data_IF_956886580000
#
_entry.id   IF_956886580000
#
_cell.length_a   1.000
_cell.length_b   1.000
_cell.length_c   1.000
_cell.angle_alpha   90.00
_cell.angle_beta   90.00
_cell.angle_gamma   90.00
#
_symmetry.space_group_name_H-M   'P 1'
#
loop_
_entity.id
_entity.type
_entity.pdbx_description
1 polymer ?
#
# COMPACT_ATOMS: atom_id res chain seq x y z
N UNK A 1 68.74 -19.38 27.03
CA UNK A 1 67.26 -18.44 26.54
C UNK A 1 66.42 -19.09 26.26
N UNK A 2 65.34 -19.06 26.88
CA UNK A 2 64.20 -19.88 27.04
C UNK A 2 63.04 -18.86 26.58
N UNK A 3 62.92 -18.67 24.77
CA UNK A 3 61.70 -18.22 24.68
C UNK A 3 60.69 -18.69 24.76
N UNK A 4 59.59 -17.68 25.99
CA UNK A 4 58.26 -17.95 26.09
C UNK A 4 57.00 -17.69 24.97
N UNK A 5 56.97 -18.60 24.41
CA UNK A 5 56.07 -18.18 23.33
C UNK A 5 54.04 -17.92 24.11
N UNK A 6 54.16 -16.73 23.98
CA UNK A 6 52.80 -16.45 24.19
C UNK A 6 51.79 -16.88 23.83
N UNK A 7 50.57 -17.64 23.75
CA UNK A 7 49.94 -18.02 22.90
C UNK A 7 48.56 -17.21 22.39
N UNK A 8 48.33 -16.35 21.44
CA UNK A 8 47.78 -15.94 21.30
C UNK A 8 46.20 -16.28 21.27
N UNK A 9 45.77 -16.00 22.42
CA UNK A 9 44.00 -16.45 22.44
C UNK A 9 43.61 -15.95 20.90
N UNK A 10 42.42 -16.69 19.95
CA UNK A 10 41.84 -16.50 19.17
C UNK A 10 40.64 -14.88 19.64
N UNK A 11 40.58 -14.17 18.59
CA UNK A 11 39.40 -13.17 19.00
C UNK A 11 38.08 -14.02 19.35
N UNK A 12 37.22 -13.20 20.52
CA UNK A 12 35.68 -13.72 20.66
C UNK A 12 35.28 -13.63 19.41
N UNK A 13 34.32 -14.69 19.49
CA UNK A 13 33.05 -14.64 18.01
C UNK A 13 32.31 -13.40 18.05
N UNK A 14 32.30 -12.97 17.21
CA UNK A 14 31.19 -11.64 16.39
C UNK A 14 29.83 -11.89 17.78
N UNK A 15 29.30 -11.01 18.49
CA UNK A 15 28.03 -11.60 19.03
C UNK A 15 27.17 -11.95 17.92
N UNK A 16 26.84 -12.69 18.60
CA UNK A 16 25.60 -13.75 17.48
C UNK A 16 24.41 -12.75 17.81
N UNK A 17 23.85 -11.72 17.09
CA UNK A 17 22.65 -10.85 16.89
C UNK A 17 21.81 -12.23 17.04
N UNK A 18 20.94 -12.23 18.57
CA UNK A 18 19.93 -13.28 19.03
C UNK A 18 18.80 -13.05 17.87
N UNK A 19 18.27 -14.10 17.09
CA UNK A 19 17.88 -14.43 16.05
C UNK A 19 16.39 -13.28 15.84
N UNK A 20 16.38 -12.42 15.69
CA UNK A 20 15.17 -11.48 15.41
C UNK A 20 13.82 -12.28 15.31
N UNK A 21 13.02 -12.49 16.42
CA UNK A 21 11.74 -13.25 16.24
C UNK A 21 10.82 -12.68 15.19
N UNK A 22 10.38 -13.17 14.32
CA UNK A 22 9.24 -12.87 13.35
C UNK A 22 8.23 -12.89 13.90
N UNK A 23 7.35 -11.98 13.49
CA UNK A 23 6.13 -11.68 14.04
C UNK A 23 5.30 -11.10 12.65
N UNK A 24 3.88 -11.65 12.75
CA UNK A 24 2.90 -11.50 11.78
C UNK A 24 2.24 -10.40 12.37
N UNK A 25 1.67 -9.28 11.27
CA UNK A 25 0.62 -8.81 11.81
C UNK A 25 -0.50 -9.02 10.89
N UNK A 26 -1.62 -8.99 12.28
CA UNK A 26 -2.85 -9.48 11.64
C UNK A 26 -3.93 -7.65 11.94
N UNK A 27 -4.52 -7.89 10.26
CA UNK A 27 -4.87 -6.50 10.05
C UNK A 27 -6.20 -6.93 9.98
N UNK A 28 -7.33 -6.09 9.71
CA UNK A 28 -9.01 -6.19 9.81
C UNK A 28 -8.95 -4.46 9.23
N UNK A 29 -9.75 -4.28 7.96
CA UNK A 29 -9.86 -2.82 6.97
C UNK A 29 -11.40 -2.93 7.49
N UNK A 30 -12.22 -2.41 8.30
CA UNK A 30 -13.39 -2.24 8.73
C UNK A 30 -13.95 -1.17 7.40
N UNK A 31 -13.58 -0.28 7.87
CA UNK A 31 -14.79 0.89 7.44
C UNK A 31 -14.19 2.11 7.33
N UNK A 32 -14.64 3.54 6.33
CA UNK A 32 -14.14 4.99 7.02
C UNK A 32 -15.28 5.34 7.07
N UNK A 33 -15.24 6.82 7.27
CA UNK A 33 -16.77 7.50 7.54
C UNK A 33 -16.10 9.08 6.75
N UNK A 34 -16.45 9.95 6.59
CA UNK A 34 -16.81 11.44 5.89
C UNK A 34 -15.20 11.71 4.82
N UNK A 35 -15.12 10.58 3.95
CA UNK A 35 -14.42 10.55 3.16
C UNK A 35 -14.91 11.99 1.98
N UNK A 36 -13.99 12.90 2.22
CA UNK A 36 -14.17 14.58 0.87
C UNK A 36 -14.06 13.31 -0.62
N UNK A 37 -15.52 13.36 -1.13
CA UNK A 37 -15.37 13.45 -2.50
C UNK A 37 -14.88 14.51 -3.56
N UNK A 38 -13.57 13.73 -3.99
CA UNK A 38 -13.04 15.06 -4.43
C UNK A 38 -13.15 14.81 -6.52
N UNK A 39 -14.57 14.27 -6.64
CA UNK A 39 -14.53 13.81 -8.13
C UNK A 39 -15.39 14.49 -8.21
N UNK A 40 -16.66 15.03 -7.46
CA UNK A 40 -17.15 16.33 -7.65
C UNK A 40 -17.13 17.44 -8.73
N UNK A 41 -16.27 17.73 -8.92
CA UNK A 41 -16.12 19.06 -10.05
C UNK A 41 -16.05 18.73 -11.53
N UNK A 42 -15.82 17.35 -11.98
CA UNK A 42 -15.54 17.26 -13.55
C UNK A 42 -16.72 16.45 -13.52
N UNK A 43 -18.04 16.47 -13.88
CA UNK A 43 -19.02 15.73 -14.42
C UNK A 43 -19.62 14.54 -13.46
N UNK A 44 -21.15 15.09 -13.49
CA UNK A 44 -22.09 14.23 -12.96
C UNK A 44 -21.91 13.19 -11.90
N UNK A 45 -22.29 13.81 -10.22
CA UNK A 45 -22.35 12.74 -9.22
C UNK A 45 -21.34 11.48 -9.33
N UNK A 46 -19.85 11.91 -9.27
CA UNK A 46 -19.49 11.08 -9.27
C UNK A 46 -19.01 9.89 -8.18
N UNK A 47 -19.48 9.03 -8.26
CA UNK A 47 -19.19 7.58 -7.35
C UNK A 47 -18.46 7.79 -6.63
N UNK A 48 -17.64 7.44 -5.42
CA UNK A 48 -16.59 7.40 -4.27
C UNK A 48 -16.28 5.76 -4.45
N UNK A 49 -14.97 6.03 -5.43
CA UNK A 49 -14.47 4.51 -4.96
C UNK A 49 -13.42 4.02 -4.27
N UNK A 50 -13.57 4.11 -3.28
CA UNK A 50 -12.35 4.31 -2.37
C UNK A 50 -12.10 3.03 -1.96
N UNK A 51 -10.44 3.03 -2.47
CA UNK A 51 -9.74 1.82 -1.62
C UNK A 51 -8.43 2.09 -0.40
N UNK A 52 -8.55 1.22 0.21
CA UNK A 52 -7.38 1.47 1.45
C UNK A 52 -6.20 0.40 0.99
N UNK A 53 -4.79 1.22 0.76
CA UNK A 53 -3.71 0.52 0.20
C UNK A 53 -2.60 0.55 1.30
N UNK A 54 -2.01 0.06 1.96
CA UNK A 54 -0.80 -0.10 3.47
C UNK A 54 0.15 -1.15 2.84
N UNK A 55 1.37 -0.85 3.97
CA UNK A 55 2.94 -1.41 4.13
C UNK A 55 3.12 -1.07 5.26
N UNK A 56 4.24 -2.11 5.22
CA UNK A 56 5.26 -1.90 6.79
C UNK A 56 6.41 -0.95 6.10
N UNK A 57 7.30 -0.53 6.93
CA UNK A 57 8.49 0.37 6.33
C UNK A 57 9.26 0.13 7.53
N UNK A 58 11.15 -0.14 7.01
CA UNK A 58 11.13 0.04 5.45
C UNK A 58 11.12 -1.33 4.63
N UNK A 59 10.85 -0.98 3.78
CA UNK A 59 11.04 -2.00 2.51
C UNK A 59 9.91 -2.89 2.18
N UNK A 60 8.62 -2.96 2.95
CA UNK A 60 7.61 -3.69 3.12
C UNK A 60 6.86 -3.48 1.86
N UNK A 61 6.10 -5.03 1.35
CA UNK A 61 5.49 -4.90 -0.22
C UNK A 61 4.09 -3.90 0.46
N UNK A 62 3.85 -3.45 -0.81
CA UNK A 62 2.64 -2.76 -0.78
C UNK A 62 0.97 -3.98 -0.82
N UNK A 63 0.29 -3.67 0.23
CA UNK A 63 -1.32 -4.53 0.41
C UNK A 63 -2.40 -3.49 0.10
N UNK A 64 -3.55 -3.81 -0.81
CA UNK A 64 -4.83 -2.90 -0.93
C UNK A 64 -5.95 -4.16 -0.46
N UNK A 65 -7.08 -3.10 0.00
CA UNK A 65 -8.36 -3.56 -0.06
C UNK A 65 -8.98 -3.94 -1.52
N UNK A 66 -9.94 -4.47 -1.58
CA UNK A 66 -10.66 -4.52 -2.80
C UNK A 66 -11.55 -2.99 -2.84
N UNK A 67 -11.62 -2.56 -4.18
CA UNK A 67 -12.70 -1.21 -3.82
C UNK A 67 -13.91 -1.14 -3.55
N UNK A 68 -14.53 -0.20 -2.48
CA UNK A 68 -15.72 0.06 -2.30
C UNK A 68 -16.73 0.41 -3.41
N UNK A 69 -17.98 -0.18 -3.74
CA UNK A 69 -18.08 -0.06 -5.00
C UNK A 69 -19.65 1.11 -4.61
N UNK A 70 -20.01 1.25 -3.47
CA UNK A 70 -21.13 1.54 -3.36
C UNK A 70 -21.77 3.01 -3.82
N UNK A 71 -19.90 3.55 -4.07
CA UNK A 71 -20.36 5.20 -4.22
C UNK A 71 -20.40 5.78 -3.20
N UNK A 72 -20.55 5.63 -2.12
CA UNK A 72 -20.42 6.18 -0.70
C UNK A 72 -19.57 6.76 -0.08
N UNK A 73 -19.67 8.13 1.01
CA UNK A 73 -18.84 8.82 1.94
C UNK A 73 -18.04 7.94 2.95
N UNK A 74 -18.52 6.76 2.93
CA UNK A 74 -18.74 5.86 4.42
C UNK A 74 -18.38 4.52 3.82
N UNK A 75 -17.48 4.21 2.85
CA UNK A 75 -17.22 2.76 2.76
C UNK A 75 -16.81 1.77 3.82
N UNK A 76 -17.55 0.71 3.43
CA UNK A 76 -16.80 -1.06 4.39
C UNK A 76 -16.59 -1.97 3.25
N UNK A 77 -15.08 -2.12 3.66
CA UNK A 77 -14.49 -3.06 3.41
C UNK A 77 -14.76 -4.57 3.76
N UNK A 78 -14.43 -4.25 5.35
CA UNK A 78 -14.41 -5.77 6.14
C UNK A 78 -13.59 -6.88 5.74
N UNK A 79 -12.26 -6.23 5.03
CA UNK A 79 -11.41 -6.98 4.80
C UNK A 79 -10.06 -7.53 5.57
N UNK A 80 -9.48 -8.84 6.34
CA UNK A 80 -8.47 -9.02 6.64
C UNK A 80 -7.72 -9.60 5.95
N UNK A 81 -5.93 -9.12 6.71
CA UNK A 81 -4.86 -9.31 6.27
C UNK A 81 -3.95 -10.07 7.24
N UNK A 82 -3.63 -10.93 7.08
CA UNK A 82 -1.99 -11.44 7.44
C UNK A 82 -0.91 -11.27 6.51
N UNK A 83 0.25 -10.14 7.17
CA UNK A 83 1.37 -9.64 6.80
C UNK A 83 2.49 -10.00 7.41
N UNK A 84 3.69 -10.42 7.52
CA UNK A 84 4.74 -10.42 7.36
C UNK A 84 5.64 -9.33 8.08
N UNK A 85 6.16 -9.18 9.22
CA UNK A 85 6.72 -8.14 9.67
C UNK A 85 8.47 -8.73 9.45
N UNK A 86 8.69 -7.43 8.16
CA UNK A 86 10.13 -8.25 7.99
C UNK A 86 10.98 -7.25 8.87
N UNK A 87 11.86 -7.69 9.81
CA UNK A 87 12.74 -6.87 10.72
C UNK A 87 12.34 -6.59 12.13
N UNK A 88 12.68 -5.72 12.92
CA UNK A 88 12.49 -5.41 14.17
C UNK A 88 11.50 -5.17 14.38
N UNK A 89 10.09 -5.25 15.24
CA UNK A 89 8.73 -4.82 14.88
C UNK A 89 8.84 -3.38 15.82
N UNK A 90 9.96 -3.16 16.93
CA UNK A 90 10.25 -1.70 17.52
C UNK A 90 10.48 -0.76 16.27
N UNK A 91 11.12 -1.20 15.08
CA UNK A 91 11.34 0.17 13.91
C UNK A 91 10.63 -0.20 12.93
N UNK A 92 9.39 -0.41 13.20
CA UNK A 92 8.46 -1.06 11.85
C UNK A 92 7.54 0.44 12.13
N UNK A 93 6.81 0.66 10.70
CA UNK A 93 6.01 1.55 10.92
C UNK A 93 5.32 0.87 9.63
N UNK A 94 3.60 0.85 10.18
CA UNK A 94 2.38 0.54 9.36
C UNK A 94 1.94 2.00 8.83
N UNK A 95 2.36 1.72 7.27
CA UNK A 95 1.78 3.34 7.02
C UNK A 95 -0.01 2.78 6.55
N UNK A 96 -1.17 3.21 6.30
CA UNK A 96 -2.28 3.06 5.64
C UNK A 96 -2.11 4.51 4.80
N UNK A 97 -3.20 4.47 3.39
CA UNK A 97 -3.73 5.32 2.75
C UNK A 97 -5.12 4.91 2.01
N UNK A 98 -5.91 5.84 2.57
CA UNK A 98 -7.14 6.08 1.23
C UNK A 98 -6.85 6.87 -0.28
N UNK A 99 -7.23 5.67 -1.31
CA UNK A 99 -7.28 6.57 -2.64
C UNK A 99 -8.56 6.16 -3.05
N UNK A 100 -8.65 7.42 -4.05
CA UNK A 100 -10.11 7.09 -4.85
C UNK A 100 -9.41 6.85 -6.02
N UNK A 101 -10.33 5.19 -6.75
CA UNK A 101 -10.38 5.40 -7.86
C UNK A 101 -11.30 6.20 -8.70
N UNK A 102 -10.29 7.06 -9.81
CA UNK A 102 -11.16 7.35 -10.57
C UNK A 102 -11.12 6.12 -11.42
N UNK A 103 -12.57 5.57 -11.46
CA UNK A 103 -12.56 4.81 -13.04
C UNK A 103 -12.34 5.81 -14.26
N UNK A 104 -11.72 5.68 -15.03
CA UNK A 104 -11.31 6.45 -16.47
C UNK A 104 -12.31 5.38 -17.15
N UNK A 105 -13.33 5.53 -17.06
CA UNK A 105 -14.30 5.30 -18.14
C UNK A 105 -13.67 5.73 -18.91
N UNK A 106 -13.73 5.00 -20.35
CA UNK A 106 -12.96 5.45 -21.46
C UNK A 106 -12.86 7.34 -21.81
N UNK A 107 -11.84 7.30 -21.89
CA UNK A 107 -11.58 9.26 -22.29
C UNK A 107 -12.21 9.13 -23.77
N UNK A 108 -13.02 8.55 -24.01
CA UNK A 108 -13.74 9.17 -25.36
C UNK A 108 -14.01 10.77 -25.49
N UNK A 109 -12.59 11.23 -25.87
CA UNK A 109 -12.36 12.89 -26.13
C UNK A 109 -13.21 12.70 -27.24
N UNK A 110 -14.35 13.15 -27.36
CA UNK A 110 -15.14 13.78 -28.09
C UNK A 110 -14.21 15.19 -28.77
N UNK A 111 -13.12 15.30 -29.89
CA UNK A 111 -13.19 16.36 -30.61
C UNK A 111 -14.07 16.76 -31.44
N UNK A 112 -15.08 17.60 -30.94
CA UNK A 112 -15.35 18.48 -31.79
C UNK A 112 -14.68 19.18 -33.34
N UNK A 113 -13.93 19.02 -34.38
CA UNK A 113 -13.32 19.41 -35.32
C UNK A 113 -14.29 19.63 -36.30
N UNK A 114 -14.94 20.61 -36.53
CA UNK A 114 -16.30 20.66 -37.60
C UNK A 114 -17.42 20.40 -37.89
N UNK A 115 -17.96 19.87 -36.88
CA UNK A 115 -19.40 19.62 -36.31
C UNK A 115 -19.99 17.50 -36.45
N UNK A 116 -18.70 17.16 -37.01
CA UNK A 116 -18.82 15.84 -36.84
C UNK A 116 -18.56 15.03 -35.84
N UNK A 117 -19.52 14.31 -34.77
CA UNK A 117 -18.85 13.41 -33.77
C UNK A 117 -18.17 11.95 -34.23
N UNK A 118 -16.77 12.04 -34.23
CA UNK A 118 -16.19 11.09 -34.58
C UNK A 118 -16.06 9.94 -33.11
N UNK A 119 -16.09 8.88 -32.99
CA UNK A 119 -15.92 8.07 -31.86
C UNK A 119 -14.05 7.17 -32.00
N UNK A 120 -13.29 7.96 -31.44
CA UNK A 120 -11.42 7.02 -32.14
C UNK A 120 -11.83 5.84 -30.98
N UNK A 121 -11.59 4.63 -32.05
CA UNK A 121 -11.29 3.90 -31.08
C UNK A 121 -9.65 3.52 -30.65
N UNK A 122 -9.77 2.93 -29.57
CA UNK A 122 -8.57 2.89 -28.92
C UNK A 122 -7.36 1.72 -30.20
N UNK A 123 -6.22 2.76 -30.31
CA UNK A 123 -5.27 1.55 -31.27
C UNK A 123 -5.06 0.94 -29.51
N UNK A 124 -4.63 -1.34 -29.83
CA UNK A 124 -3.95 -1.88 -29.01
C UNK A 124 -2.49 -1.41 -28.00
#
# INVERSE_FOLDING_TARGET
>A
MSSSFSRQQPPPPPPTQSPSKLYDLDITIVSAKHLHNINWQHWRQGNLIPVVGFWIKPGGRRFTTKPDQDGSTKPIWNERFIIPVNGHITDSTLSIEITQLTLRLEQTRWRSTDGEKKKLESID
#
